data_IF_630000096109
#
_entry.id   IF_630000096109
#
_cell.length_a   1.000
_cell.length_b   1.000
_cell.length_c   1.000
_cell.angle_alpha   90.00
_cell.angle_beta   90.00
_cell.angle_gamma   90.00
#
_symmetry.space_group_name_H-M   'P 1'
#
loop_
_entity.id
_entity.type
_entity.pdbx_description
1 polymer ?
#
# COMPACT_ATOMS: atom_id res chain seq x y z
N UNK A 1 -42.16 -20.27 -33.32
CA UNK A 1 -42.43 -20.06 -31.67
C UNK A 1 -41.22 -19.94 -30.93
N UNK A 2 -40.48 -18.82 -30.48
CA UNK A 2 -39.30 -18.81 -29.69
C UNK A 2 -39.82 -19.57 -28.29
N UNK A 3 -38.73 -20.51 -27.79
CA UNK A 3 -38.67 -20.43 -26.28
C UNK A 3 -36.95 -20.47 -25.98
N UNK A 4 -37.33 -19.64 -24.80
CA UNK A 4 -36.34 -19.41 -24.24
C UNK A 4 -35.04 -20.11 -23.84
N UNK A 5 -33.92 -19.87 -24.22
CA UNK A 5 -32.98 -20.64 -23.32
C UNK A 5 -32.44 -19.47 -22.03
N UNK A 6 -32.35 -19.65 -21.08
CA UNK A 6 -32.39 -18.69 -19.86
C UNK A 6 -30.73 -18.38 -20.27
N UNK A 7 -30.73 -17.06 -19.88
CA UNK A 7 -29.18 -16.12 -19.66
C UNK A 7 -28.84 -16.41 -18.23
N UNK A 8 -27.99 -17.89 -18.69
CA UNK A 8 -26.85 -17.66 -17.10
C UNK A 8 -25.97 -16.78 -17.16
N UNK A 9 -26.59 -15.92 -16.94
CA UNK A 9 -25.15 -14.57 -16.58
C UNK A 9 -24.12 -14.49 -15.43
N UNK A 10 -23.44 -15.69 -15.44
CA UNK A 10 -22.52 -15.97 -14.78
C UNK A 10 -21.57 -14.49 -14.63
N UNK A 11 -22.22 -13.94 -13.32
CA UNK A 11 -21.15 -12.32 -13.07
C UNK A 11 -19.73 -13.78 -12.08
N UNK A 12 -18.83 -14.04 -13.43
CA UNK A 12 -17.20 -14.18 -12.47
C UNK A 12 -17.41 -12.79 -11.63
N UNK A 13 -17.15 -12.75 -10.10
CA UNK A 13 -16.62 -12.22 -9.25
C UNK A 13 -15.22 -12.21 -9.32
N UNK A 14 -14.52 -11.10 -10.59
CA UNK A 14 -13.13 -11.31 -9.76
C UNK A 14 -12.81 -11.15 -8.86
N UNK A 15 -12.04 -12.44 -7.93
CA UNK A 15 -11.63 -12.46 -6.97
C UNK A 15 -10.76 -11.37 -6.69
N UNK A 16 -11.04 -10.09 -5.86
CA UNK A 16 -9.75 -9.29 -5.55
C UNK A 16 -8.58 -9.85 -4.88
N UNK A 17 -7.29 -9.27 -5.34
CA UNK A 17 -6.21 -9.72 -4.89
C UNK A 17 -6.49 -9.00 -2.98
N UNK A 18 -6.03 -9.86 -2.35
CA UNK A 18 -6.34 -9.61 -0.96
C UNK A 18 -5.14 -9.57 -0.24
N UNK A 19 -3.66 -9.35 -1.20
CA UNK A 19 -2.49 -8.77 -0.69
C UNK A 19 -1.68 -7.98 -1.61
N UNK A 20 -0.90 -7.16 -1.18
CA UNK A 20 0.38 -6.73 -2.87
C UNK A 20 1.20 -6.09 -2.22
N UNK A 21 2.42 -5.94 -2.85
CA UNK A 21 3.74 -5.22 -2.08
C UNK A 21 4.29 -4.61 -3.56
N UNK A 22 4.95 -3.50 -2.85
CA UNK A 22 5.63 -2.74 -4.35
C UNK A 22 7.03 -2.33 -3.62
N UNK A 23 8.10 -2.28 -4.35
CA UNK A 23 9.44 -1.89 -4.10
C UNK A 23 9.11 0.36 -4.49
N UNK A 24 9.43 0.78 -3.94
CA UNK A 24 9.38 2.50 -4.23
C UNK A 24 10.75 2.99 -4.96
N UNK A 25 10.67 2.36 -6.19
CA UNK A 25 11.75 3.46 -6.86
C UNK A 25 12.04 4.49 -6.59
N UNK A 26 13.51 4.83 -6.41
CA UNK A 26 13.92 5.57 -6.44
C UNK A 26 14.60 7.23 -7.35
N UNK A 27 13.09 7.49 -8.14
CA UNK A 27 13.61 8.40 -8.86
C UNK A 27 14.48 9.63 -8.89
N UNK A 28 15.50 9.37 -9.76
CA UNK A 28 16.40 10.32 -9.55
C UNK A 28 15.97 11.77 -9.95
N UNK A 29 15.01 12.34 -9.92
CA UNK A 29 14.28 13.90 -10.47
C UNK A 29 14.93 14.76 -9.66
N UNK A 30 15.95 15.99 -10.52
CA UNK A 30 17.06 16.86 -9.70
C UNK A 30 16.47 17.28 -8.31
N UNK A 31 15.74 17.92 -8.22
CA UNK A 31 14.95 18.00 -7.13
C UNK A 31 13.92 16.79 -6.26
N UNK A 32 14.67 16.38 -4.57
CA UNK A 32 14.54 16.60 -3.81
C UNK A 32 14.10 14.55 -3.41
N UNK A 33 14.51 13.65 -3.95
CA UNK A 33 13.90 12.35 -3.93
C UNK A 33 12.51 11.98 -2.70
N UNK A 34 11.72 12.09 -3.25
CA UNK A 34 9.82 11.59 -2.85
C UNK A 34 9.07 11.11 -3.88
N UNK A 35 8.88 9.63 -3.81
CA UNK A 35 8.18 8.99 -4.62
C UNK A 35 6.88 9.07 -3.89
N UNK A 36 5.88 8.88 -4.42
CA UNK A 36 4.49 8.91 -3.79
C UNK A 36 3.62 8.03 -5.14
N UNK A 37 2.92 7.01 -4.74
CA UNK A 37 1.98 6.28 -5.89
C UNK A 37 0.87 5.76 -5.14
N UNK A 38 -0.48 5.96 -5.84
CA UNK A 38 -1.49 5.89 -5.09
C UNK A 38 -2.14 4.86 -5.90
N UNK A 39 -2.98 3.66 -5.36
CA UNK A 39 -3.52 2.39 -6.24
C UNK A 39 -5.10 2.46 -5.27
N UNK A 40 -5.84 1.56 -6.04
CA UNK A 40 -6.77 1.25 -4.90
C UNK A 40 -7.30 -0.35 -5.42
N UNK A 41 -6.22 -1.30 -5.05
CA UNK A 41 -6.03 -2.77 -4.48
C UNK A 41 -6.83 -3.27 -4.06
N UNK A 42 -7.71 -4.59 -4.20
CA UNK A 42 -8.35 -5.38 -2.94
C UNK A 42 -9.62 -4.49 -2.49
N UNK A 43 -9.80 -3.79 -3.36
CA UNK A 43 -11.45 -2.82 -2.61
C UNK A 43 -10.96 -1.73 -1.99
N UNK A 44 -9.83 -1.63 -1.31
CA UNK A 44 -9.50 -0.64 -0.46
C UNK A 44 -8.23 0.66 -1.42
N UNK A 45 -8.55 1.67 -0.45
CA UNK A 45 -7.61 2.54 -1.36
C UNK A 45 -6.03 2.28 -0.77
N UNK A 46 -5.17 2.54 -1.60
CA UNK A 46 -3.28 2.23 -1.13
C UNK A 46 -2.55 3.73 -1.45
N UNK A 47 -2.06 4.02 -0.20
CA UNK A 47 -0.97 5.61 -0.28
C UNK A 47 0.24 4.54 0.14
N UNK A 48 1.28 4.74 -1.06
CA UNK A 48 2.29 4.01 -0.41
C UNK A 48 3.78 5.07 -1.27
N UNK A 49 5.10 5.04 -0.32
CA UNK A 49 5.95 5.53 -1.23
C UNK A 49 7.44 6.12 0.13
N UNK A 50 7.71 6.88 -0.65
CA UNK A 50 9.19 7.35 0.35
C UNK A 50 9.67 8.84 0.49
N UNK A 51 10.05 9.34 1.18
CA UNK A 51 10.20 11.15 0.83
C UNK A 51 11.37 11.18 1.87
N UNK A 52 12.00 11.91 1.87
CA UNK A 52 13.72 12.53 2.61
C UNK A 52 13.05 13.13 3.51
N UNK A 53 13.21 12.54 5.29
CA UNK A 53 13.19 13.29 6.34
C UNK A 53 14.65 14.08 6.92
N UNK A 54 14.82 14.76 7.80
CA UNK A 54 15.36 15.17 8.38
C UNK A 54 14.73 15.20 10.18
N UNK A 55 15.30 14.28 10.72
CA UNK A 55 14.91 14.42 12.14
C UNK A 55 15.85 14.83 13.30
N UNK A 56 15.55 14.96 14.42
CA UNK A 56 16.47 14.91 15.21
C UNK A 56 17.61 13.95 15.37
N UNK A 57 17.76 13.27 14.74
CA UNK A 57 19.19 11.75 14.85
C UNK A 57 19.28 12.03 13.12
N UNK A 58 19.13 13.45 12.83
CA UNK A 58 19.79 13.53 11.28
C UNK A 58 18.88 13.01 10.28
N UNK A 59 19.50 13.16 8.81
CA UNK A 59 18.92 12.86 7.14
C UNK A 59 18.52 11.68 7.15
N UNK A 60 17.33 11.55 7.33
CA UNK A 60 16.77 10.25 7.37
C UNK A 60 15.60 9.94 6.19
N UNK A 61 15.24 8.66 5.55
CA UNK A 61 14.40 8.57 4.80
C UNK A 61 13.21 7.88 5.27
N UNK A 62 11.88 8.35 4.83
CA UNK A 62 10.77 7.98 5.41
C UNK A 62 10.28 6.73 4.47
N UNK A 63 9.63 5.45 4.73
CA UNK A 63 9.10 4.55 3.66
C UNK A 63 8.05 4.79 4.32
N UNK A 64 6.71 4.82 3.65
CA UNK A 64 5.56 4.61 4.31
C UNK A 64 4.38 3.93 3.57
N UNK A 65 3.95 2.98 4.24
CA UNK A 65 2.21 2.38 3.41
C UNK A 65 1.47 2.46 4.43
N UNK A 66 0.64 3.53 3.42
CA UNK A 66 -1.10 3.78 4.27
C UNK A 66 -2.49 3.19 3.36
N UNK A 67 -2.96 2.05 3.97
CA UNK A 67 -3.93 1.28 3.52
C UNK A 67 -5.05 1.43 4.09
N UNK A 68 -6.54 1.97 3.68
CA UNK A 68 -7.31 1.75 3.91
C UNK A 68 -8.35 0.94 3.22
N UNK A 69 -9.25 0.22 4.02
CA UNK A 69 -10.39 -0.51 3.94
C UNK A 69 -11.70 0.15 4.59
N UNK A 70 -13.11 0.34 3.61
CA UNK A 70 -14.10 0.71 4.00
C UNK A 70 -14.88 -0.54 4.94
N UNK A 71 -14.83 -1.77 4.71
CA UNK A 71 -15.38 -3.10 4.98
C UNK A 71 -14.83 -3.85 6.16
N UNK A 72 -13.19 -4.13 5.62
CA UNK A 72 -12.86 -5.06 6.13
C UNK A 72 -11.85 -4.32 7.64
N UNK A 73 -11.29 -5.10 8.09
CA UNK A 73 -9.81 -5.23 8.50
C UNK A 73 -8.80 -5.54 8.11
N UNK A 74 -7.72 -4.46 7.99
CA UNK A 74 -6.77 -4.51 7.09
C UNK A 74 -5.51 -4.04 7.48
N UNK A 75 -4.26 -3.81 6.87
CA UNK A 75 -2.67 -3.95 7.32
C UNK A 75 -2.04 -2.81 6.06
N UNK A 76 -1.40 -1.93 6.74
CA UNK A 76 -0.53 -1.44 5.62
C UNK A 76 0.93 -1.89 6.21
N UNK A 77 2.12 -1.87 5.76
CA UNK A 77 3.31 -2.22 5.39
C UNK A 77 4.48 -1.57 5.30
N UNK A 78 5.42 -0.89 5.82
CA UNK A 78 6.64 -0.20 5.58
C UNK A 78 7.52 -0.75 5.84
N UNK A 79 8.60 -1.00 5.02
CA UNK A 79 9.86 -2.39 5.15
C UNK A 79 11.08 -0.98 4.53
N UNK A 80 11.89 -0.46 5.40
CA UNK A 80 13.58 -0.21 4.73
C UNK A 80 14.73 -0.60 5.90
N UNK A 81 15.36 -1.25 5.20
CA UNK A 81 16.72 -1.70 5.82
C UNK A 81 16.24 -2.80 6.75
N UNK A 82 16.51 -2.82 7.95
CA UNK A 82 15.97 -3.98 9.07
C UNK A 82 15.12 -3.25 9.57
N UNK A 83 14.46 -1.79 9.21
CA UNK A 83 12.73 -1.67 9.94
C UNK A 83 11.90 -2.03 9.40
N UNK A 84 11.33 -2.83 9.71
CA UNK A 84 9.52 -3.58 9.47
C UNK A 84 8.62 -2.58 10.29
N UNK A 85 7.95 -1.83 9.66
CA UNK A 85 6.69 -1.46 10.69
C UNK A 85 5.38 -1.88 10.21
N UNK A 86 4.22 -2.53 10.45
CA UNK A 86 2.97 -3.11 10.25
C UNK A 86 2.45 -2.81 11.13
N UNK A 87 0.92 -2.02 10.29
CA UNK A 87 0.05 -1.41 11.34
C UNK A 87 -1.04 -1.92 10.58
N UNK A 88 -2.36 -1.99 11.45
CA UNK A 88 -3.38 -3.22 11.77
C UNK A 88 -4.50 -1.82 12.06
N UNK A 89 -6.10 -2.10 10.99
CA UNK A 89 -7.05 -0.79 11.48
C UNK A 89 -8.02 -1.73 11.11
N UNK A 90 -9.16 -1.39 11.86
CA UNK A 90 -10.50 -1.69 11.96
C UNK A 90 -11.04 -1.07 10.34
N UNK A 91 -11.92 -1.94 10.27
CA UNK A 91 -12.75 -0.82 9.46
C UNK A 91 -12.94 0.49 8.84
N UNK A 92 -13.15 0.77 7.82
CA UNK A 92 -13.20 2.46 7.89
C UNK A 92 -12.48 3.39 8.89
N UNK A 93 -11.26 3.00 8.66
CA UNK A 93 -9.80 3.70 9.24
C UNK A 93 -8.56 3.58 8.67
N UNK A 94 -8.02 4.32 8.68
CA UNK A 94 -6.50 4.22 8.15
C UNK A 94 -5.75 3.16 8.42
N UNK A 95 -4.82 2.14 8.19
CA UNK A 95 -3.17 1.39 8.72
C UNK A 95 -2.49 2.21 8.36
N UNK A 96 -2.13 3.46 9.03
CA UNK A 96 -1.07 4.15 8.56
C UNK A 96 0.80 3.93 9.04
N UNK A 97 1.18 2.35 8.02
CA UNK A 97 2.42 2.04 8.56
C UNK A 97 3.46 3.28 7.96
N UNK A 98 4.21 3.50 8.79
CA UNK A 98 5.60 4.47 8.39
C UNK A 98 6.66 4.30 9.32
N UNK A 99 8.39 4.05 8.37
CA UNK A 99 8.98 3.14 8.47
C UNK A 99 10.68 4.45 8.63
N UNK A 100 11.49 4.18 9.29
CA UNK A 100 12.35 5.08 8.91
C UNK A 100 14.26 4.70 9.24
N UNK A 101 14.54 4.51 7.80
CA UNK A 101 15.73 4.37 7.22
C UNK A 101 17.07 5.45 6.72
N UNK A 102 18.06 4.79 6.45
CA UNK A 102 19.29 5.37 5.91
C UNK A 102 18.73 5.90 4.51
N UNK A 103 19.17 7.28 3.71
CA UNK A 103 18.58 7.56 3.02
C UNK A 103 19.00 6.47 1.68
N UNK A 104 20.04 5.96 1.03
CA UNK A 104 20.42 5.09 0.32
C UNK A 104 19.58 3.36 0.69
N UNK A 105 18.44 3.44 1.57
CA UNK A 105 18.21 2.10 1.88
C UNK A 105 16.80 2.09 1.03
N UNK A 106 16.33 0.58 0.09
CA UNK A 106 15.64 0.39 -0.22
C UNK A 106 14.26 1.07 0.40
N UNK A 107 12.96 1.30 -0.29
CA UNK A 107 11.93 1.24 0.48
C UNK A 107 10.91 0.42 -0.05
N UNK A 108 10.36 -0.62 0.64
CA UNK A 108 9.31 -1.85 0.37
C UNK A 108 7.77 -1.65 0.83
N UNK A 109 6.81 -1.69 0.46
CA UNK A 109 5.61 -1.17 1.07
C UNK A 109 4.59 -2.65 0.49
N UNK A 110 3.60 -2.94 1.66
CA UNK A 110 2.98 -3.79 1.55
C UNK A 110 1.37 -3.89 1.99
N UNK A 111 0.37 -4.28 1.32
CA UNK A 111 -1.19 -3.58 2.15
C UNK A 111 -1.46 -5.10 1.92
N UNK A 112 -2.64 -5.32 2.99
CA UNK A 112 -3.39 -6.63 3.13
C UNK A 112 -4.73 -6.06 3.10
N UNK A 113 -5.62 -6.45 2.70
CA UNK A 113 -7.27 -6.34 2.88
C UNK A 113 -7.74 -7.58 3.55
N UNK A 114 -7.23 -8.52 4.58
CA UNK A 114 -7.75 -9.37 5.23
C UNK A 114 -6.08 -9.59 6.16
N UNK A 115 -5.81 -8.66 7.00
CA UNK A 115 -4.98 -8.83 8.34
C UNK A 115 -5.73 -9.02 9.78
#
# INVERSE_FOLDING_TARGET
MASDTSSSNVSASSEQATSGEAIVQDEATGEGFTTQAKKSPGGGTWNFGSEKVTTKAGKQKKCYSHYFHCTKRHSGTAIIGSVNVTKTASKGKWANANAYGKRSQTCKTKWSANA
#
